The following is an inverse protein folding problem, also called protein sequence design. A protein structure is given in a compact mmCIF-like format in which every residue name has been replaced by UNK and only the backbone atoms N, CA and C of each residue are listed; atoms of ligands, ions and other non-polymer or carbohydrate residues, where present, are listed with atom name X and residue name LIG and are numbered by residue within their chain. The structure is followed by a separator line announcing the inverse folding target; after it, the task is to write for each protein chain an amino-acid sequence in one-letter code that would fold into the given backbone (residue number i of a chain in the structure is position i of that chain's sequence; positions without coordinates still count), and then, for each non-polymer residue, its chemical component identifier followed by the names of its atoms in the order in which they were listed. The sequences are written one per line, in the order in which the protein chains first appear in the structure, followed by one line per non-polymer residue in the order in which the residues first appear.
data_IF_576500930645
#
_entry.id   IF_576500930645
#
_cell.length_a   1.000
_cell.length_b   1.000
_cell.length_c   1.000
_cell.angle_alpha   90.00
_cell.angle_beta   90.00
_cell.angle_gamma   90.00
#
_symmetry.space_group_name_H-M   'P 1'
#
loop_
_entity.id
_entity.type
_entity.pdbx_description
1 polymer ?
#
# COMPACT_ATOMS: atom_id res chain seq x y z
N UNK A 1 13.40 18.85 17.21
CA UNK A 1 12.06 18.19 17.48
C UNK A 1 13.03 16.89 17.92
N UNK A 2 12.33 16.23 19.50
CA UNK A 2 13.12 15.19 20.26
C UNK A 2 12.16 13.79 19.58
N UNK A 3 12.63 13.17 19.97
CA UNK A 3 12.55 11.28 19.34
C UNK A 3 11.42 11.37 19.28
N UNK A 4 10.44 11.75 20.17
CA UNK A 4 9.39 11.00 20.07
C UNK A 4 8.42 11.97 19.71
N UNK A 5 8.31 13.49 19.16
CA UNK A 5 7.97 13.99 18.51
C UNK A 5 8.09 13.84 17.10
N UNK A 6 9.29 13.28 17.03
CA UNK A 6 9.49 13.20 15.29
C UNK A 6 9.12 11.74 14.85
N UNK A 7 9.17 10.58 15.71
CA UNK A 7 8.11 9.70 15.90
C UNK A 7 6.39 9.63 15.53
N UNK A 8 5.80 10.35 16.46
CA UNK A 8 4.58 11.02 16.55
C UNK A 8 4.40 11.52 14.98
N UNK A 9 5.18 12.22 14.68
CA UNK A 9 4.86 13.10 13.34
C UNK A 9 5.34 12.05 12.01
N UNK A 10 5.98 11.11 12.18
CA UNK A 10 6.13 10.06 11.16
C UNK A 10 4.69 9.20 11.13
N UNK A 11 4.39 8.33 12.29
CA UNK A 11 2.84 7.93 12.37
C UNK A 11 2.24 8.34 11.75
N UNK A 12 1.59 10.07 11.90
CA UNK A 12 1.01 11.02 11.53
C UNK A 12 0.91 10.93 10.20
N UNK A 13 2.21 11.23 9.40
CA UNK A 13 2.33 11.06 8.28
C UNK A 13 1.58 9.38 7.24
N UNK A 14 2.24 8.71 7.78
CA UNK A 14 1.77 7.09 7.19
C UNK A 14 0.41 7.10 7.35
N UNK A 15 -0.15 7.18 8.70
CA UNK A 15 -1.79 7.35 8.65
C UNK A 15 -2.43 8.25 7.48
N UNK A 16 -2.22 9.25 7.38
CA UNK A 16 -2.84 10.26 6.14
C UNK A 16 -2.66 10.12 4.84
N UNK A 17 -1.25 9.44 4.77
CA UNK A 17 -0.82 8.64 3.46
C UNK A 17 -1.76 7.55 3.13
N UNK A 18 -1.94 6.39 3.89
CA UNK A 18 -2.14 5.10 4.03
C UNK A 18 -3.82 5.61 3.63
N UNK A 19 -4.35 6.90 4.20
CA UNK A 19 -6.00 7.44 4.05
C UNK A 19 -5.67 7.94 2.78
N UNK A 20 -5.19 8.15 2.52
CA UNK A 20 -5.04 9.18 0.87
C UNK A 20 -4.93 8.01 0.00
N UNK A 21 -4.03 7.01 0.19
CA UNK A 21 -4.07 5.91 -1.27
C UNK A 21 -5.27 5.40 -1.15
N UNK A 22 -5.41 4.47 0.57
CA UNK A 22 -7.00 3.91 0.15
C UNK A 22 -8.28 4.18 -0.42
N UNK A 23 -8.38 5.52 -0.49
CA UNK A 23 -9.46 6.60 -1.12
C UNK A 23 -9.22 6.89 -2.49
N UNK A 24 -8.06 6.86 -3.32
CA UNK A 24 -7.44 6.95 -4.73
C UNK A 24 -7.06 8.33 -4.87
N UNK A 25 -6.74 8.96 -3.84
CA UNK A 25 -6.41 10.25 -3.77
C UNK A 25 -5.01 10.22 -3.95
N UNK A 26 -4.27 9.81 -5.37
CA UNK A 26 -3.07 9.66 -5.73
C UNK A 26 -2.15 10.98 -5.45
N UNK A 27 -2.64 12.09 -5.75
CA UNK A 27 -1.85 13.40 -5.64
C UNK A 27 -1.09 13.26 -4.00
N UNK A 28 -2.46 13.57 -3.04
CA UNK A 28 -2.24 13.96 -1.63
C UNK A 28 -1.23 12.68 -0.98
N UNK A 29 -1.97 11.68 -1.34
CA UNK A 29 -0.82 10.52 -0.90
C UNK A 29 0.51 10.08 -1.51
N UNK A 30 0.50 10.63 -2.72
CA UNK A 30 2.05 10.66 -2.96
C UNK A 30 2.91 11.67 -2.88
N UNK A 31 2.35 12.88 -2.51
CA UNK A 31 2.90 13.91 -2.04
C UNK A 31 3.90 13.88 -0.50
N UNK A 32 3.65 12.73 0.35
CA UNK A 32 4.01 12.33 1.03
C UNK A 32 5.08 11.74 1.37
N UNK A 33 5.42 11.38 -0.18
CA UNK A 33 6.78 10.02 -0.10
C UNK A 33 7.84 11.22 -1.27
N UNK A 34 9.27 10.74 -1.06
CA UNK A 34 10.33 11.45 -1.45
C UNK A 34 10.04 10.93 -2.91
N UNK A 35 11.35 12.07 -3.59
CA UNK A 35 11.09 11.85 -5.18
C UNK A 35 11.85 10.34 -5.54
N UNK A 36 12.96 9.79 -4.66
CA UNK A 36 13.38 8.64 -5.44
C UNK A 36 12.84 7.60 -4.20
N UNK A 37 11.50 7.46 -3.94
CA UNK A 37 11.28 6.72 -2.19
C UNK A 37 11.78 5.06 -3.52
N UNK A 38 11.77 4.17 -2.50
CA UNK A 38 11.68 2.82 -3.13
C UNK A 38 10.42 2.10 -2.31
N UNK A 39 9.70 1.37 -3.52
CA UNK A 39 8.60 0.28 -2.77
C UNK A 39 8.57 -1.05 -3.37
N UNK A 40 9.36 -2.07 -2.36
CA UNK A 40 9.11 -3.55 -2.63
C UNK A 40 8.13 -4.59 -1.87
N UNK A 41 7.72 -5.41 -2.84
CA UNK A 41 7.38 -6.44 -2.06
C UNK A 41 7.85 -7.80 -2.10
N UNK A 42 8.88 -8.53 -1.31
CA UNK A 42 9.21 -9.90 -0.98
C UNK A 42 8.33 -11.03 -1.86
N UNK A 43 6.99 -11.32 -1.53
CA UNK A 43 6.23 -11.87 -2.11
C UNK A 43 5.16 -11.01 -3.16
N UNK A 44 5.88 -11.46 -4.24
CA UNK A 44 5.13 -10.56 -5.78
C UNK A 44 3.73 -11.20 -4.90
N UNK A 45 2.76 -10.52 -5.09
CA UNK A 45 1.55 -10.60 -5.83
C UNK A 45 1.09 -11.31 -6.96
N UNK A 46 1.34 -10.71 -7.82
CA UNK A 46 1.46 -11.39 -9.27
C UNK A 46 2.89 -11.88 -10.02
N UNK A 47 3.31 -12.77 -10.48
CA UNK A 47 4.65 -13.39 -10.65
C UNK A 47 5.04 -11.97 -11.66
N UNK A 48 4.79 -11.60 -13.15
CA UNK A 48 4.92 -10.67 -13.98
C UNK A 48 5.08 -9.15 -13.15
N UNK A 49 4.71 -9.08 -11.59
CA UNK A 49 5.12 -7.74 -11.25
C UNK A 49 6.68 -7.67 -10.83
N UNK A 50 7.24 -6.08 -11.07
CA UNK A 50 8.51 -6.26 -10.35
C UNK A 50 8.19 -6.38 -9.04
N UNK A 51 9.54 -7.24 -8.13
CA UNK A 51 9.44 -6.80 -6.49
C UNK A 51 10.46 -5.71 -6.17
N UNK A 52 10.76 -4.96 -7.04
CA UNK A 52 10.95 -3.74 -6.48
C UNK A 52 10.99 -2.48 -7.51
N UNK A 53 10.26 -1.02 -6.82
CA UNK A 53 10.08 -0.21 -8.12
C UNK A 53 10.79 1.26 -7.13
N UNK A 54 11.49 2.04 -7.68
CA UNK A 54 12.27 3.27 -7.26
C UNK A 54 11.44 4.14 -8.11
N UNK A 55 11.53 5.28 -7.27
CA UNK A 55 10.47 6.47 -8.00
C UNK A 55 9.41 7.00 -7.73
N UNK A 56 9.10 8.20 -7.09
CA UNK A 56 7.74 8.44 -6.61
C UNK A 56 6.82 8.64 -7.86
N UNK A 57 6.98 8.76 -9.06
CA UNK A 57 6.37 8.52 -10.51
C UNK A 57 5.65 7.54 -10.96
N UNK A 58 6.86 6.62 -11.13
CA UNK A 58 6.83 4.83 -11.64
C UNK A 58 5.98 4.05 -10.14
N UNK A 59 6.33 4.95 -8.81
CA UNK A 59 5.09 4.00 -7.91
C UNK A 59 3.43 4.94 -8.13
N UNK A 60 4.02 5.47 -8.37
CA UNK A 60 2.11 6.19 -8.26
C UNK A 60 1.32 5.56 -9.68
N UNK A 61 2.20 5.47 -10.90
CA UNK A 61 1.16 5.30 -12.32
C UNK A 61 0.94 3.46 -11.82
N UNK A 62 2.25 2.94 -11.36
CA UNK A 62 1.77 1.31 -10.74
C UNK A 62 0.23 1.57 -9.99
N UNK A 63 0.11 2.18 -8.65
CA UNK A 63 -0.94 1.69 -8.21
C UNK A 63 -2.04 2.54 -8.56
N UNK A 64 -2.12 3.35 -9.45
CA UNK A 64 -3.32 3.85 -10.67
C UNK A 64 -3.91 2.85 -11.20
N UNK A 65 -2.65 2.16 -11.76
CA UNK A 65 -3.40 1.34 -13.09
C UNK A 65 -3.82 0.48 -12.75
N UNK A 66 -3.28 -0.57 -12.09
CA UNK A 66 -3.80 -1.81 -10.86
C UNK A 66 -4.84 -1.54 -10.19
N UNK A 67 -4.99 -0.63 -9.72
CA UNK A 67 -6.23 -0.41 -8.86
C UNK A 67 -7.23 0.46 -9.68
N UNK A 68 -7.63 0.66 -10.97
CA UNK A 68 -8.06 1.50 -11.32
C UNK A 68 -9.86 0.54 -11.79
N UNK A 69 -9.50 -0.76 -11.85
CA UNK A 69 -10.51 -1.80 -11.97
C UNK A 69 -11.32 -1.84 -10.41
N UNK A 70 -10.99 -1.72 -9.70
CA UNK A 70 -11.28 -1.44 -8.14
C UNK A 70 -11.54 -0.19 -7.61
N UNK A 71 -13.06 -0.13 -6.63
CA UNK A 71 -12.62 0.96 -5.81
C UNK A 71 -11.79 1.13 -4.81
N UNK A 72 -11.92 1.97 -4.11
CA UNK A 72 -11.06 2.42 -2.78
C UNK A 72 -10.99 1.17 -2.41
N UNK A 73 -9.26 0.91 -1.94
CA UNK A 73 -8.81 -0.06 -0.75
C UNK A 73 -9.09 -0.11 0.46
N UNK A 74 -10.01 1.62 0.77
CA UNK A 74 -10.11 1.60 1.99
C UNK A 74 -9.27 1.37 3.39
N UNK A 75 -8.17 1.52 2.98
CA UNK A 75 -7.18 0.90 4.29
C UNK A 75 -7.42 1.44 5.74
N UNK A 76 -7.50 0.08 6.55
CA UNK A 76 -7.83 -0.02 8.26
C UNK A 76 -6.23 -0.08 8.53
N UNK A 77 -5.98 0.43 9.63
CA UNK A 77 -4.94 0.35 10.29
C UNK A 77 -5.00 -0.39 11.70
N UNK A 78 -4.75 -1.90 11.81
CA UNK A 78 -4.65 -2.74 13.04
C UNK A 78 -4.10 -2.03 13.77
N UNK A 79 -2.64 -1.54 13.95
CA UNK A 79 -1.75 -1.52 14.45
C UNK A 79 -0.45 -0.98 14.15
N UNK A 80 0.41 -0.42 14.76
CA UNK A 80 1.67 0.18 14.22
C UNK A 80 2.61 0.31 15.64
N UNK A 81 3.93 -0.47 15.41
CA UNK A 81 4.60 -0.22 16.03
C UNK A 81 5.64 0.12 16.18
N UNK A 82 6.16 0.80 17.38
CA UNK A 82 6.98 1.91 17.03
C UNK A 82 8.82 1.09 17.41
N UNK A 83 9.56 1.56 16.52
CA UNK A 83 11.05 1.13 16.91
C UNK A 83 12.14 1.47 16.96
N UNK A 84 13.29 1.02 17.45
CA UNK A 84 14.32 2.13 17.89
C UNK A 84 14.71 3.05 17.10
N UNK A 85 14.84 3.45 16.06
CA UNK A 85 15.05 4.63 15.49
C UNK A 85 14.04 5.11 15.04
N UNK A 86 13.35 6.45 15.51
CA UNK A 86 12.49 6.98 15.20
C UNK A 86 11.63 7.44 13.88
N UNK A 87 12.76 6.98 12.47
CA UNK A 87 12.41 6.99 11.37
C UNK A 87 11.68 5.38 10.83
N UNK A 88 11.77 5.03 11.30
CA UNK A 88 11.42 3.56 10.96
C UNK A 88 10.17 3.22 12.05
N UNK A 89 8.70 2.56 10.58
CA UNK A 89 7.98 1.77 11.96
C UNK A 89 7.31 0.52 10.75
N UNK A 90 6.89 -0.11 11.92
CA UNK A 90 6.31 -1.27 11.52
C UNK A 90 4.82 -1.24 11.44
N UNK A 91 3.84 -1.47 10.55
CA UNK A 91 2.40 -1.36 10.78
C UNK A 91 1.46 -2.57 10.11
N UNK A 92 0.55 -2.96 10.57
CA UNK A 92 -0.39 -4.30 10.06
C UNK A 92 -1.58 -3.28 9.86
N UNK A 93 -2.17 -3.45 8.41
CA UNK A 93 -3.02 -2.99 8.42
C UNK A 93 -3.99 -3.74 7.09
N UNK A 94 -5.49 -3.46 7.07
CA UNK A 94 -6.45 -4.06 6.03
C UNK A 94 -6.72 -3.61 4.70
N UNK A 95 -7.35 -4.25 3.47
CA UNK A 95 -7.95 -3.55 2.80
C UNK A 95 -8.91 -4.21 2.26
N UNK A 96 -9.95 -3.65 2.31
CA UNK A 96 -11.41 -3.82 1.64
C UNK A 96 -11.97 -3.16 0.62
N UNK A 97 -12.12 -3.77 -0.35
CA UNK A 97 -12.38 -3.21 -1.98
C UNK A 97 -13.34 -4.01 -2.73
N UNK A 98 -13.58 -4.04 -3.94
CA UNK A 98 -14.66 -4.13 -4.66
C UNK A 98 -14.01 -4.20 -6.15
N UNK A 99 -14.44 -4.93 -6.59
CA UNK A 99 -13.94 -5.11 -8.61
C UNK A 99 -15.56 -4.53 -9.03
N UNK A 100 -14.69 -3.44 -9.52
CA UNK A 100 -16.25 -2.67 -10.15
C UNK A 100 -17.26 -3.30 -10.96
N UNK A 101 -16.83 -3.78 -11.87
CA UNK A 101 -17.45 -4.50 -12.89
C UNK A 101 -18.12 -5.76 -12.22
N UNK A 102 -17.67 -6.78 -11.65
CA UNK A 102 -18.27 -8.08 -11.79
C UNK A 102 -18.71 -7.97 -9.91
N UNK A 103 -18.45 -6.95 -9.24
CA UNK A 103 -18.89 -6.84 -7.65
C UNK A 103 -18.04 -7.88 -6.51
N UNK A 104 -17.34 -8.23 -7.10
CA UNK A 104 -16.42 -9.39 -6.43
C UNK A 104 -15.69 -8.35 -5.55
N UNK A 105 -16.19 -8.86 -4.44
CA UNK A 105 -15.08 -8.45 -2.80
C UNK A 105 -13.59 -8.59 -3.40
N UNK A 106 -12.75 -8.10 -3.39
CA UNK A 106 -11.15 -7.92 -2.76
C UNK A 106 -11.00 -7.64 -1.63
N UNK A 107 -10.39 -8.18 -0.38
CA UNK A 107 -9.77 -8.09 0.97
C UNK A 107 -8.50 -8.53 1.51
N UNK A 108 -7.39 -7.86 1.43
CA UNK A 108 -6.02 -8.49 1.77
C UNK A 108 -5.84 -7.82 3.34
N UNK A 109 -4.62 -8.64 3.98
CA UNK A 109 -3.36 -8.05 5.42
C UNK A 109 -2.24 -7.67 4.64
N UNK A 110 -1.64 -6.99 4.72
CA UNK A 110 0.22 -6.32 5.00
C UNK A 110 0.50 -6.42 5.77
N UNK A 111 1.68 -6.60 5.87
CA UNK A 111 2.53 -5.81 6.88
C UNK A 111 3.58 -4.81 6.31
N UNK A 112 3.37 -3.39 6.57
CA UNK A 112 4.42 -2.44 5.93
C UNK A 112 5.54 -2.29 6.73
N UNK A 113 6.81 -2.03 5.87
CA UNK A 113 7.87 -1.58 7.09
C UNK A 113 8.27 -0.09 5.97
N UNK A 114 8.31 0.52 7.05
CA UNK A 114 8.74 2.02 6.75
C UNK A 114 9.66 2.60 6.97
N UNK A 115 10.53 3.48 6.27
CA UNK A 115 11.66 4.16 6.39
C UNK A 115 11.19 5.81 6.28
N UNK A 116 11.41 6.86 6.76
CA UNK A 116 11.33 8.41 6.77
C UNK A 116 12.64 8.60 6.52
N UNK A 117 12.06 9.93 5.94
CA UNK A 117 13.82 10.92 5.37
C UNK A 117 12.99 12.51 5.46
N UNK A 118 13.26 12.98 6.01
CA UNK A 118 12.86 14.73 5.79
C UNK A 118 11.18 14.48 6.45
N UNK A 119 10.97 13.70 7.62
CA UNK A 119 9.21 13.77 7.19
C UNK A 119 8.34 13.32 6.15
N UNK A 120 9.08 12.58 5.13
CA UNK A 120 8.61 11.85 4.07
C UNK A 120 8.85 10.54 4.16
N UNK A 121 8.26 9.59 3.50
CA UNK A 121 8.48 8.18 3.44
C UNK A 121 9.37 8.09 2.39
N UNK A 122 10.25 7.68 2.43
CA UNK A 122 11.55 7.28 1.56
C UNK A 122 11.61 6.20 1.25
N UNK A 123 10.96 4.41 2.32
CA UNK A 123 10.94 3.68 1.67
C UNK A 123 10.13 3.20 2.26
N UNK A 124 9.41 1.65 1.49
CA UNK A 124 7.83 1.35 2.21
C UNK A 124 7.89 -0.34 1.42
N UNK A 125 8.28 -1.06 2.26
CA UNK A 125 8.23 -2.50 2.04
C UNK A 125 7.11 -3.13 2.37
N UNK A 126 6.30 -3.94 1.46
CA UNK A 126 4.95 -4.37 2.17
C UNK A 126 4.58 -6.13 1.95
N UNK A 127 4.56 -6.41 2.98
CA UNK A 127 4.29 -7.99 3.09
C UNK A 127 2.94 -8.28 2.45
N UNK A 128 2.76 -8.80 1.52
CA UNK A 128 0.71 -9.11 1.37
C UNK A 128 1.24 -9.92 1.14
N UNK A 129 -0.77 -10.91 1.16
CA UNK A 129 -0.75 -11.47 1.00
C UNK A 129 -1.22 -12.19 0.01
N UNK A 130 -0.69 -12.69 -0.87
CA UNK A 130 -0.85 -13.33 -2.06
C UNK A 130 -1.89 -14.02 -2.70
N UNK A 131 -2.03 -14.91 -1.63
CA UNK A 131 -3.14 -15.87 -1.91
C UNK A 131 -4.73 -15.11 -1.96
N UNK A 132 -4.30 -13.95 -1.37
CA UNK A 132 -5.86 -13.18 -1.76
C UNK A 132 -6.55 -12.78 -3.15
N UNK A 133 -4.64 -12.65 -3.56
CA UNK A 133 -4.98 -12.06 -5.42
C UNK A 133 -5.22 -13.37 -6.00
N UNK A 134 -4.59 -14.19 -6.14
CA UNK A 134 -4.85 -15.87 -6.86
C UNK A 134 -6.00 -15.96 -6.59
N UNK A 135 -7.22 -15.98 -5.32
CA UNK A 135 -8.07 -16.06 -5.17
C UNK A 135 -9.17 -14.97 -6.02
N UNK A 136 -9.14 -14.07 -5.78
CA UNK A 136 -9.49 -12.71 -6.78
C UNK A 136 -9.55 -12.97 -8.43
N UNK A 137 -8.07 -13.60 -8.90
CA UNK A 137 -7.95 -13.69 -9.89
C UNK A 137 -8.61 -15.04 -10.82
N UNK A 138 -8.73 -16.02 -9.83
CA UNK A 138 -9.34 -17.25 -10.07
C UNK A 138 -11.00 -17.12 -10.00
N UNK A 139 -11.88 -15.83 -9.26
CA UNK A 139 -12.85 -15.60 -9.18
C UNK A 139 -13.38 -14.78 -10.51
N UNK A 140 -12.26 -14.21 -10.68
CA UNK A 140 -12.68 -12.65 -12.04
C UNK A 140 -12.94 -14.02 -13.27
N UNK A 141 -11.94 -14.93 -13.30
CA UNK A 141 -11.89 -15.86 -14.36
C UNK A 141 -13.06 -17.04 -14.89
N UNK A 142 -13.49 -17.41 -13.30
CA UNK A 142 -14.97 -18.07 -13.40
C UNK A 142 -15.79 -17.51 -13.68
N UNK A 143 -16.22 -15.84 -13.24
CA UNK A 143 -17.31 -15.33 -13.86
C UNK A 143 -17.36 -14.76 -15.53
N UNK A 144 -15.92 -14.48 -16.09
CA UNK A 144 -15.92 -14.43 -17.37
C UNK A 144 -15.82 -15.82 -18.03
N UNK A 145 -15.69 -16.86 -17.50
CA UNK A 145 -15.86 -18.34 -18.25
C UNK A 145 -17.93 -18.41 -18.01
N UNK A 146 -18.52 -18.18 -17.61
CA UNK A 146 -19.72 -18.61 -17.61
C UNK A 146 -20.49 -17.82 -18.65
N UNK A 147 -21.32 -18.63 -19.62
CA UNK A 147 -21.79 -18.42 -20.54
C UNK A 147 -23.18 -17.57 -20.57
#
# INVERSE_FOLDING_TARGET
MNVNERRAANTAIFRTMLDALGRKDWESGFALMTEDVVCDWPYKPIPEMLWEMTGREAVRSFFAEGQAPFDGLNYRIDRIYDLVDPDQLIAEYRSDSRHRESGIPYRNAYLGILRFRDGRVSYWREYINPQAISELFAALAAGNAAP
#
